data_IF_831044312513
#
_entry.id   IF_831044312513
#
_cell.length_a   1.000
_cell.length_b   1.000
_cell.length_c   1.000
_cell.angle_alpha   90.00
_cell.angle_beta   90.00
_cell.angle_gamma   90.00
#
_symmetry.space_group_name_H-M   'P 1'
#
loop_
_entity.id
_entity.type
_entity.pdbx_description
1 polymer ?
#
# COMPACT_ATOMS: atom_id res chain seq x y z
N UNK A 1 -1.61 -3.28 -1.75
CA UNK A 1 -1.42 -2.23 -1.04
C UNK A 1 -2.87 -1.54 -0.91
N UNK A 2 -3.89 -0.63 0.08
CA UNK A 2 -5.08 0.07 -0.64
C UNK A 2 -5.47 1.11 0.56
N UNK A 3 -5.13 2.33 -0.09
CA UNK A 3 -5.53 3.64 0.77
C UNK A 3 -6.59 3.35 1.50
N UNK A 4 -7.55 3.16 1.09
CA UNK A 4 -9.17 2.87 1.59
C UNK A 4 -9.25 2.05 3.02
N UNK A 5 -7.97 2.15 3.39
CA UNK A 5 -8.43 1.37 4.67
C UNK A 5 -7.36 2.20 5.70
N UNK A 6 -6.78 3.25 4.83
CA UNK A 6 -6.50 4.22 6.40
C UNK A 6 -6.97 5.56 5.71
N UNK A 7 -7.21 6.19 6.77
CA UNK A 7 -8.73 7.82 6.79
C UNK A 7 -7.24 8.52 7.08
N UNK A 8 -5.89 8.47 7.04
CA UNK A 8 -5.08 9.68 7.14
C UNK A 8 -4.71 10.77 5.94
N UNK A 9 -5.05 11.43 6.20
CA UNK A 9 -5.19 12.96 5.11
C UNK A 9 -3.58 12.68 4.37
N UNK A 10 -3.79 13.24 2.90
CA UNK A 10 -2.89 12.89 1.86
C UNK A 10 -1.38 13.57 2.46
N UNK A 11 -1.21 14.20 3.12
CA UNK A 11 0.34 14.93 3.50
C UNK A 11 0.88 13.84 4.55
N UNK A 12 -0.02 13.70 5.31
CA UNK A 12 0.27 12.70 6.20
C UNK A 12 0.60 11.45 5.70
N UNK A 13 -0.48 10.69 4.99
CA UNK A 13 0.12 9.81 3.86
C UNK A 13 1.07 9.79 3.19
N UNK A 14 1.20 10.55 2.47
CA UNK A 14 2.65 11.34 1.50
C UNK A 14 3.79 10.20 2.45
N UNK A 15 4.32 11.51 3.74
CA UNK A 15 5.24 11.16 4.62
C UNK A 15 5.27 9.68 5.09
N UNK A 16 4.47 8.82 5.19
CA UNK A 16 4.09 7.33 5.75
C UNK A 16 4.44 6.72 4.37
N UNK A 17 4.02 6.81 3.68
CA UNK A 17 4.35 6.27 2.48
C UNK A 17 5.85 6.46 2.16
N UNK A 18 6.67 7.75 2.11
CA UNK A 18 7.87 8.03 1.98
C UNK A 18 9.16 6.97 2.69
N UNK A 19 8.44 7.16 4.02
CA UNK A 19 9.03 6.20 4.99
C UNK A 19 8.92 4.49 4.81
N UNK A 20 8.35 4.06 4.46
CA UNK A 20 7.76 2.69 4.27
C UNK A 20 8.77 2.63 2.92
N UNK A 21 8.93 3.20 1.84
CA UNK A 21 9.78 2.49 0.74
C UNK A 21 11.66 3.38 0.63
N UNK A 22 11.41 3.77 2.00
CA UNK A 22 12.72 3.71 2.62
C UNK A 22 13.56 2.35 3.11
N UNK A 23 12.34 1.85 3.56
CA UNK A 23 12.24 -0.30 4.04
C UNK A 23 11.16 -0.93 4.10
N UNK A 24 11.44 -0.85 2.61
CA UNK A 24 9.65 -1.43 2.09
C UNK A 24 9.59 -3.29 2.58
N UNK A 25 10.54 -3.54 3.21
CA UNK A 25 10.11 -5.06 4.42
C UNK A 25 10.27 -4.62 5.32
N UNK A 26 10.18 -3.32 5.77
CA UNK A 26 10.84 -3.26 7.61
C UNK A 26 9.86 -2.86 8.06
N UNK A 27 8.71 -2.06 8.23
CA UNK A 27 7.24 -2.15 9.11
C UNK A 27 5.93 -2.02 7.92
N UNK A 28 5.41 -3.39 8.56
CA UNK A 28 3.72 -3.55 8.46
C UNK A 28 3.05 -1.84 8.82
N UNK A 29 1.81 -1.70 7.75
CA UNK A 29 1.29 -0.54 7.82
C UNK A 29 -0.52 -0.69 7.57
N UNK A 30 -1.66 -0.27 7.90
CA UNK A 30 -2.58 -0.72 7.95
C UNK A 30 -3.27 -0.83 6.62
N UNK A 31 -2.68 -0.05 5.89
CA UNK A 31 -2.83 0.18 4.35
C UNK A 31 -2.08 -1.21 3.24
N UNK A 32 -1.10 -1.88 3.93
CA UNK A 32 -0.77 -3.07 3.76
C UNK A 32 -1.73 -4.41 3.51
N UNK A 33 -2.18 -4.69 2.85
CA UNK A 33 -3.24 -6.04 2.61
C UNK A 33 -2.80 -6.87 2.78
N UNK A 34 -1.92 -7.22 1.98
CA UNK A 34 -1.57 -8.51 1.45
C UNK A 34 0.20 -8.40 0.85
N UNK A 35 0.88 -9.43 1.54
CA UNK A 35 2.15 -9.73 0.93
C UNK A 35 2.49 -11.23 0.55
N UNK A 36 2.82 -11.25 -0.80
CA UNK A 36 2.21 -12.63 -1.82
C UNK A 36 3.62 -12.74 -1.90
N UNK A 37 4.37 -14.05 -1.84
CA UNK A 37 5.94 -14.35 -1.92
C UNK A 37 4.76 -15.08 -3.38
N UNK A 38 5.62 -14.89 -4.81
CA UNK A 38 5.59 -15.08 -5.76
C UNK A 38 6.68 -16.11 -6.55
N UNK A 39 7.94 -16.17 -5.37
CA UNK A 39 9.59 -17.29 -5.88
C UNK A 39 10.08 -16.16 -6.41
N UNK A 40 10.16 -15.08 -7.00
CA UNK A 40 10.64 -13.81 -7.14
C UNK A 40 11.93 -13.17 -6.34
N UNK A 41 13.11 -13.90 -6.20
CA UNK A 41 14.23 -13.48 -5.52
C UNK A 41 14.81 -12.16 -5.99
N UNK A 42 14.46 -11.02 -5.24
CA UNK A 42 15.02 -9.51 -5.52
C UNK A 42 13.99 -8.83 -6.13
N UNK A 43 12.77 -9.28 -6.65
CA UNK A 43 11.94 -8.04 -7.17
C UNK A 43 10.92 -7.91 -6.43
N UNK A 44 10.35 -6.40 -6.00
CA UNK A 44 9.28 -5.76 -5.00
C UNK A 44 8.26 -5.84 -6.25
N UNK A 45 7.30 -6.13 -6.18
CA UNK A 45 6.27 -5.24 -7.02
C UNK A 45 5.18 -4.63 -6.34
N UNK A 46 4.92 -3.81 -6.09
CA UNK A 46 3.45 -3.33 -5.62
C UNK A 46 2.34 -2.84 -6.30
N UNK A 47 1.70 -3.81 -5.86
CA UNK A 47 -0.25 -3.00 -6.45
C UNK A 47 -0.46 -1.70 -5.47
N UNK A 48 -1.21 -0.88 -5.36
CA UNK A 48 -1.14 0.31 -4.57
C UNK A 48 -2.45 0.77 -5.41
N UNK A 49 -3.97 0.37 -4.64
CA UNK A 49 -5.27 0.98 -4.97
C UNK A 49 -5.23 2.36 -4.16
N UNK A 50 -5.77 3.41 -4.73
CA UNK A 50 -6.55 4.94 -4.39
C UNK A 50 -7.19 5.56 -5.12
N UNK A 51 -8.56 6.56 -4.71
CA UNK A 51 -9.43 7.18 -5.40
C UNK A 51 -9.87 6.58 -6.54
N UNK A 52 -9.88 4.87 -6.41
CA UNK A 52 -10.75 3.91 -7.87
C UNK A 52 -9.52 3.91 -8.61
N UNK A 53 -8.61 4.21 -8.56
CA UNK A 53 -7.50 3.73 -9.56
C UNK A 53 -6.32 2.62 -8.87
N UNK A 54 -5.74 1.82 -9.82
CA UNK A 54 -5.13 0.93 -9.21
C UNK A 54 -3.08 1.47 -9.66
N UNK A 55 -2.10 1.77 -9.11
CA UNK A 55 -0.86 2.27 -9.36
C UNK A 55 -0.23 0.60 -9.42
N UNK A 56 0.40 0.42 -10.39
CA UNK A 56 1.78 -1.05 -10.24
C UNK A 56 2.70 -0.81 -11.02
N UNK A 57 3.75 -1.53 -9.86
CA UNK A 57 5.04 -0.66 -10.31
C UNK A 57 6.22 -2.05 -9.52
N UNK A 58 6.95 -2.20 -10.79
CA UNK A 58 8.56 -2.69 -10.01
C UNK A 58 9.05 -1.77 -9.23
N UNK A 59 9.55 -2.02 -8.07
CA UNK A 59 10.79 -0.91 -7.32
C UNK A 59 11.73 -1.53 -7.35
N UNK A 60 12.48 -0.41 -8.47
CA UNK A 60 13.79 0.13 -9.08
C UNK A 60 14.35 0.53 -7.99
N UNK A 61 15.70 0.49 -7.92
CA UNK A 61 16.53 1.55 -6.99
C UNK A 61 16.24 3.33 -7.20
N UNK A 62 15.85 3.74 -8.87
CA UNK A 62 16.00 5.09 -8.89
C UNK A 62 14.19 5.15 -8.90
N UNK A 63 13.41 4.36 -8.80
CA UNK A 63 11.91 4.48 -8.42
C UNK A 63 11.66 5.04 -7.07
N UNK A 64 12.36 3.84 -6.06
CA UNK A 64 12.52 4.06 -4.86
C UNK A 64 13.32 5.38 -4.06
N UNK A 65 13.70 5.99 -4.95
CA UNK A 65 14.59 7.30 -4.55
C UNK A 65 13.69 8.40 -4.77
N UNK A 66 12.59 8.36 -5.48
CA UNK A 66 11.59 9.37 -5.73
C UNK A 66 10.39 9.07 -4.80
N UNK A 67 10.23 7.81 -4.75
CA UNK A 67 8.78 7.10 -3.42
C UNK A 67 9.59 7.65 -2.43
N UNK A 68 10.45 7.37 -2.04
CA UNK A 68 11.44 7.75 -0.57
C UNK A 68 10.93 8.64 -0.40
N UNK A 69 11.53 9.80 -1.06
CA UNK A 69 11.03 11.72 -0.38
C UNK A 69 9.64 11.99 -0.38
N UNK A 70 8.68 11.76 -1.94
CA UNK A 70 7.37 12.17 -2.18
C UNK A 70 6.68 11.42 -1.61
N UNK A 71 6.76 9.93 -1.49
CA UNK A 71 6.14 9.08 -1.09
C UNK A 71 5.14 8.30 -2.26
N UNK A 72 4.18 7.57 -2.22
CA UNK A 72 3.05 7.26 -3.57
C UNK A 72 2.92 8.35 -4.49
N UNK A 73 2.78 9.51 -3.93
CA UNK A 73 2.05 10.64 -4.91
C UNK A 73 3.40 11.40 -6.12
N UNK A 74 4.50 10.44 -6.08
CA UNK A 74 5.46 10.69 -7.22
C UNK A 74 4.90 9.81 -8.25
N UNK A 75 4.19 9.19 -8.48
CA UNK A 75 3.51 8.22 -9.29
C UNK A 75 2.14 8.73 -9.75
N UNK A 76 1.43 9.41 -8.99
CA UNK A 76 0.36 9.98 -9.20
C UNK A 76 0.32 11.08 -10.42
N UNK A 77 -0.55 10.61 -11.26
CA UNK A 77 -0.91 11.45 -12.74
C UNK A 77 -2.24 12.42 -12.38
N UNK A 78 -2.47 12.55 -11.62
CA UNK A 78 -4.06 12.84 -10.86
C UNK A 78 -4.23 13.51 -9.56
N UNK A 79 -5.10 14.61 -9.53
CA UNK A 79 -5.15 15.25 -7.72
C UNK A 79 -5.67 13.91 -7.02
N UNK A 80 -5.13 13.77 -5.87
CA UNK A 80 -5.20 12.62 -4.94
C UNK A 80 -6.68 13.30 -4.05
N UNK A 81 -7.34 12.69 -3.74
CA UNK A 81 -8.15 13.11 -2.24
C UNK A 81 -7.46 13.17 -1.33
N UNK A 82 -7.67 14.93 -0.65
CA UNK A 82 -6.69 15.14 0.60
C UNK A 82 -7.14 14.73 1.36
N UNK A 83 -8.60 14.41 1.84
CA UNK A 83 -9.35 13.49 2.88
C UNK A 83 -9.85 12.05 2.54
N UNK A 84 -9.71 11.09 3.67
CA UNK A 84 -10.86 9.77 2.90
C UNK A 84 -10.97 9.45 4.13
N UNK A 85 -11.91 8.89 4.35
CA UNK A 85 -13.47 7.88 5.19
C UNK A 85 -13.69 6.60 5.08
N UNK A 86 -13.82 6.10 6.24
CA UNK A 86 -14.94 5.01 5.97
C UNK A 86 -13.76 3.77 6.21
N UNK A 87 -12.51 3.59 6.52
CA UNK A 87 -11.53 2.74 6.76
C UNK A 87 -12.11 2.02 8.39
N UNK A 88 -12.43 2.67 8.58
CA UNK A 88 -12.93 2.18 10.34
C UNK A 88 -14.57 1.06 9.99
N UNK A 89 -14.93 1.40 9.03
CA UNK A 89 -16.42 0.59 8.66
C UNK A 89 -15.50 -0.76 8.39
N UNK A 90 -14.80 -0.79 7.17
CA UNK A 90 -14.06 -1.21 6.14
C UNK A 90 -13.61 -2.37 7.24
N UNK A 91 -12.44 -1.82 8.24
CA UNK A 91 -11.79 -2.62 9.20
C UNK A 91 -13.00 -3.82 10.25
N UNK A 92 -14.05 -3.24 10.03
CA UNK A 92 -15.14 -3.67 10.83
C UNK A 92 -15.45 -5.03 10.09
N UNK A 93 -15.92 -4.55 9.18
CA UNK A 93 -16.00 -5.62 8.13
C UNK A 93 -15.36 -6.72 7.68
N UNK A 94 -14.26 -6.57 7.62
CA UNK A 94 -12.96 -7.42 7.24
C UNK A 94 -12.68 -8.31 8.61
N UNK A 95 -13.00 -8.21 10.23
CA UNK A 95 -13.03 -8.86 11.25
C UNK A 95 -14.24 -9.56 11.27
N UNK A 96 -15.30 -9.44 10.48
CA UNK A 96 -16.47 -10.28 10.39
C UNK A 96 -16.35 -11.43 9.72
N UNK A 97 -15.69 -11.38 8.51
CA UNK A 97 -15.44 -12.50 7.75
C UNK A 97 -14.59 -13.24 8.52
N UNK A 98 -14.58 -14.76 8.38
CA UNK A 98 -14.53 -16.48 9.06
C UNK A 98 -13.11 -15.99 8.33
N UNK A 99 -12.05 -16.41 9.34
CA UNK A 99 -10.66 -17.04 8.90
C UNK A 99 -10.08 -17.65 8.06
N UNK A 100 -10.40 -17.46 6.64
CA UNK A 100 -10.45 -18.90 5.41
C UNK A 100 -8.74 -18.56 5.51
N UNK A 101 -8.20 -20.19 6.04
CA UNK A 101 -7.02 -20.42 6.30
C UNK A 101 -6.93 -21.29 5.16
N UNK A 102 -6.63 -21.30 3.57
CA UNK A 102 -5.91 -22.14 2.91
C UNK A 102 -4.94 -22.47 3.47
N UNK A 103 -4.83 -23.70 3.41
CA UNK A 103 -3.61 -24.52 3.26
C UNK A 103 -2.50 -24.45 2.01
N UNK A 104 -1.27 -24.07 1.66
CA UNK A 104 -1.07 -23.65 0.78
C UNK A 104 -0.45 -25.41 0.25
N UNK A 105 -1.16 -25.75 -1.01
CA UNK A 105 -1.16 -27.18 -1.77
C UNK A 105 0.26 -26.96 -2.56
N UNK A 106 1.22 -27.72 -1.59
CA UNK A 106 2.80 -28.02 -2.45
C UNK A 106 2.19 -28.44 -4.10
#
# INVERSE_FOLDING_TARGET
MDRSYCDASLPFCARCSAAFFQHPLGTDRPCVMDVIDDGEEDVLRFEMRTDGRTLEFVLTDELQAGLALEGWEFLADFDPALFRSGATQRWKELAKLPASHHPATH
#
